data_IF_485827636030
#
_entry.id   IF_485827636030
#
_cell.length_a   1.000
_cell.length_b   1.000
_cell.length_c   1.000
_cell.angle_alpha   90.00
_cell.angle_beta   90.00
_cell.angle_gamma   90.00
#
_symmetry.space_group_name_H-M   'P 1'
#
loop_
_entity.id
_entity.type
_entity.pdbx_description
1 polymer ?
#
# COMPACT_ATOMS: atom_id res chain seq x y z
N UNK A 1 3.43 6.73 -10.07
CA UNK A 1 3.85 6.95 -8.91
C UNK A 1 4.08 5.79 -7.44
N UNK A 2 5.16 6.27 -6.57
CA UNK A 2 5.34 5.30 -5.61
C UNK A 2 5.06 5.40 -4.27
N UNK A 3 4.31 5.49 -3.68
CA UNK A 3 3.33 5.80 -2.17
C UNK A 3 4.40 5.19 -0.97
N UNK A 4 5.06 5.54 0.12
CA UNK A 4 5.30 5.06 1.09
C UNK A 4 4.06 4.28 1.99
N UNK A 5 4.27 3.44 2.95
CA UNK A 5 3.51 2.84 3.86
C UNK A 5 3.61 3.14 5.04
N UNK A 6 2.86 3.79 5.79
CA UNK A 6 2.79 4.39 7.69
C UNK A 6 2.80 3.06 7.85
N UNK A 7 2.00 1.97 8.15
CA UNK A 7 2.36 0.85 8.78
C UNK A 7 3.42 0.12 8.64
N UNK A 8 4.19 0.09 7.66
CA UNK A 8 6.04 0.04 7.39
C UNK A 8 6.68 0.40 8.25
N UNK A 9 6.21 2.15 8.53
CA UNK A 9 7.47 2.84 9.27
C UNK A 9 6.99 2.25 10.86
N UNK A 10 5.48 2.36 11.20
CA UNK A 10 5.17 2.20 12.50
C UNK A 10 5.57 1.10 12.91
N UNK A 11 5.81 0.15 12.57
CA UNK A 11 6.56 -1.36 12.57
C UNK A 11 7.72 -0.95 13.70
N UNK A 12 8.57 -0.14 12.85
CA UNK A 12 10.15 -0.16 12.96
C UNK A 12 10.03 0.37 14.44
N UNK A 13 9.67 1.93 14.68
CA UNK A 13 9.20 2.25 15.89
C UNK A 13 8.63 1.44 16.82
N UNK A 14 7.79 0.96 16.69
CA UNK A 14 7.04 -0.23 17.82
C UNK A 14 7.85 -0.95 18.27
N UNK A 15 8.70 -2.08 17.31
CA UNK A 15 9.65 -2.41 17.43
C UNK A 15 10.90 -2.26 18.58
N UNK A 16 11.13 -1.40 17.90
CA UNK A 16 12.42 -0.08 18.59
C UNK A 16 11.70 0.11 20.49
N UNK A 17 10.67 0.50 20.44
CA UNK A 17 10.11 0.44 22.15
C UNK A 17 9.50 -0.50 22.62
N UNK A 18 9.10 -1.62 21.68
CA UNK A 18 9.10 -3.17 22.71
C UNK A 18 10.62 -3.58 23.50
N UNK A 19 11.94 -2.96 22.40
CA UNK A 19 13.00 -3.89 23.03
C UNK A 19 13.41 -3.19 24.10
N UNK A 20 13.02 -2.03 24.86
CA UNK A 20 13.04 -1.12 26.19
C UNK A 20 12.10 -2.02 27.20
N UNK A 21 12.82 -1.90 28.75
CA UNK A 21 12.15 -2.75 29.66
C UNK A 21 10.67 -1.82 29.39
N UNK A 22 9.47 -3.05 30.06
CA UNK A 22 8.07 -2.44 30.16
C UNK A 22 7.98 -1.59 31.03
N UNK A 23 8.68 -1.37 32.08
CA UNK A 23 8.47 0.06 33.18
C UNK A 23 9.28 1.11 32.44
N UNK A 24 10.22 0.91 31.61
CA UNK A 24 10.76 2.30 30.53
C UNK A 24 10.08 2.82 28.81
N UNK A 25 9.21 1.34 28.79
CA UNK A 25 7.90 2.02 27.21
C UNK A 25 6.72 3.12 27.67
N UNK A 26 6.52 4.21 27.38
CA UNK A 26 6.12 5.48 26.78
C UNK A 26 5.88 6.29 26.11
N UNK A 27 5.03 7.14 26.06
CA UNK A 27 5.05 8.31 24.77
C UNK A 27 6.66 9.34 25.14
N UNK A 28 7.15 9.17 26.16
CA UNK A 28 8.14 9.98 26.44
C UNK A 28 9.65 9.36 25.87
N UNK A 29 9.74 7.85 25.42
CA UNK A 29 10.74 7.73 24.78
C UNK A 29 10.72 8.10 23.37
N UNK A 30 11.55 8.47 23.01
CA UNK A 30 11.68 8.71 21.14
C UNK A 30 11.07 7.96 20.21
N UNK A 31 11.32 6.55 20.34
CA UNK A 31 9.87 5.69 19.71
C UNK A 31 8.45 5.78 20.18
N UNK A 32 8.69 6.29 21.04
CA UNK A 32 7.34 6.60 21.26
C UNK A 32 6.64 7.58 21.18
N UNK A 33 7.34 8.57 21.13
CA UNK A 33 7.33 10.13 20.66
C UNK A 33 6.92 10.27 18.89
N UNK A 34 7.39 9.12 18.03
CA UNK A 34 7.47 9.08 17.10
C UNK A 34 6.06 8.19 16.59
N UNK A 35 5.56 7.27 17.46
CA UNK A 35 4.19 6.39 17.46
C UNK A 35 3.12 7.80 18.09
N UNK A 36 3.24 8.22 18.96
CA UNK A 36 2.08 9.05 19.15
C UNK A 36 1.89 10.01 17.76
N UNK A 37 2.44 10.64 16.96
CA UNK A 37 2.65 11.50 15.86
C UNK A 37 2.62 11.13 14.93
N UNK A 38 2.37 9.38 14.50
CA UNK A 38 1.91 8.87 13.61
C UNK A 38 0.35 8.48 14.36
N UNK A 39 -0.11 8.12 15.37
CA UNK A 39 -1.52 7.93 15.09
C UNK A 39 -2.27 9.07 14.90
N UNK A 40 -1.74 10.31 15.32
CA UNK A 40 -2.47 11.13 15.01
C UNK A 40 -2.66 11.22 13.41
N UNK A 41 -2.15 11.07 12.60
CA UNK A 41 -2.45 10.78 10.77
C UNK A 41 -3.18 9.98 11.06
N UNK A 42 -2.94 8.62 11.42
CA UNK A 42 -4.22 7.82 11.62
C UNK A 42 -5.37 8.02 11.98
N UNK A 43 -5.44 8.98 12.99
CA UNK A 43 -6.70 9.23 13.65
C UNK A 43 -7.42 10.20 12.51
N UNK A 44 -6.33 11.18 11.60
CA UNK A 44 -7.38 12.05 10.27
C UNK A 44 -7.99 10.81 9.84
N UNK A 45 -7.80 9.91 9.12
CA UNK A 45 -7.83 8.76 8.07
C UNK A 45 -8.76 8.14 8.79
N UNK A 46 -9.02 7.51 10.24
CA UNK A 46 -10.24 6.79 10.25
C UNK A 46 -11.43 7.80 10.57
N UNK A 47 -11.28 9.08 11.18
CA UNK A 47 -12.55 10.55 11.49
C UNK A 47 -13.06 10.47 9.72
N UNK A 48 -11.89 10.40 8.50
CA UNK A 48 -13.09 10.48 7.29
C UNK A 48 -13.51 9.21 7.07
N UNK A 49 -13.09 8.26 7.61
CA UNK A 49 -13.27 6.87 6.78
C UNK A 49 -14.79 6.92 7.66
N UNK A 50 -15.22 7.23 8.67
CA UNK A 50 -16.62 7.08 9.93
C UNK A 50 -17.40 8.35 9.13
N UNK A 51 -16.62 9.48 8.80
CA UNK A 51 -17.17 10.91 7.91
C UNK A 51 -17.39 10.29 6.38
N UNK A 52 -16.99 8.98 5.95
CA UNK A 52 -17.32 9.17 4.83
C UNK A 52 -17.41 9.93 3.69
N UNK A 53 -15.72 10.61 3.82
CA UNK A 53 -15.34 12.17 3.10
C UNK A 53 -15.19 11.69 2.20
N UNK A 54 -15.60 12.31 1.04
CA UNK A 54 -15.12 12.27 -0.85
C UNK A 54 -13.08 12.83 -0.59
N UNK A 55 -12.30 12.32 -1.58
CA UNK A 55 -11.42 12.61 -2.26
C UNK A 55 -10.43 13.83 -1.53
N UNK A 56 -12.00 14.83 -2.06
CA UNK A 56 -11.39 16.45 -1.89
C UNK A 56 -11.52 16.80 -0.33
N UNK A 57 -12.41 16.08 -0.02
CA UNK A 57 -12.65 16.82 1.37
C UNK A 57 -11.74 15.96 2.64
N UNK A 58 -11.21 14.45 2.30
CA UNK A 58 -10.07 13.79 2.84
C UNK A 58 -8.91 15.03 2.60
N UNK A 59 -8.58 15.36 1.47
CA UNK A 59 -7.19 16.32 1.26
C UNK A 59 -7.07 17.39 1.45
N UNK A 60 -8.60 17.83 1.76
CA UNK A 60 -8.58 19.42 2.58
C UNK A 60 -8.52 18.86 4.41
N UNK A 61 -8.63 17.84 4.73
CA UNK A 61 -8.89 17.35 6.21
C UNK A 61 -6.99 17.30 6.88
N UNK A 62 -6.38 16.57 5.73
CA UNK A 62 -5.14 16.01 5.93
C UNK A 62 -4.15 17.29 5.12
N UNK A 63 -4.34 18.43 4.54
CA UNK A 63 -3.72 19.58 4.50
C UNK A 63 -3.83 20.35 6.38
N UNK A 64 -4.96 20.47 6.67
CA UNK A 64 -5.49 21.11 8.01
C UNK A 64 -4.61 20.30 9.42
N UNK A 65 -4.42 19.32 9.55
CA UNK A 65 -4.41 18.23 10.33
C UNK A 65 -3.15 17.13 10.13
N UNK A 66 -2.91 16.75 9.19
CA UNK A 66 -1.74 15.54 8.83
C UNK A 66 -0.52 16.48 8.47
N UNK A 67 -0.42 17.70 7.49
CA UNK A 67 0.63 17.81 7.15
C UNK A 67 1.67 18.98 8.00
N UNK A 68 0.95 19.43 9.01
CA UNK A 68 1.55 19.87 10.04
C UNK A 68 2.32 18.92 11.31
N UNK A 69 1.29 17.58 11.10
CA UNK A 69 1.58 16.20 12.16
C UNK A 69 2.98 15.80 11.06
N UNK A 70 3.59 16.07 10.22
CA UNK A 70 4.26 15.47 9.10
C UNK A 70 5.32 16.58 9.37
N UNK A 71 5.40 17.81 9.05
CA UNK A 71 6.54 18.58 9.70
C UNK A 71 6.84 18.25 10.83
N UNK A 72 6.09 18.17 11.95
CA UNK A 72 6.83 17.67 13.13
C UNK A 72 7.36 16.26 13.38
N UNK A 73 7.13 15.35 12.49
CA UNK A 73 7.45 13.88 12.34
C UNK A 73 8.72 14.30 11.90
N UNK A 74 9.58 15.09 10.76
CA UNK A 74 10.41 15.37 9.71
C UNK A 74 11.34 16.24 11.17
N UNK A 75 11.14 17.31 11.65
CA UNK A 75 11.71 18.01 12.42
C UNK A 75 12.26 17.15 13.65
N UNK A 76 11.41 16.16 14.13
CA UNK A 76 11.84 15.26 15.02
C UNK A 76 12.83 14.10 14.63
N UNK A 77 12.91 13.96 13.69
CA UNK A 77 13.81 12.78 12.97
C UNK A 77 14.86 13.22 12.43
N UNK A 78 15.04 14.77 11.53
CA UNK A 78 16.31 15.40 11.42
C UNK A 78 17.02 16.11 12.72
N UNK A 79 16.65 15.90 14.16
CA UNK A 79 16.93 16.40 15.56
C UNK A 79 17.64 14.90 15.67
N UNK A 80 17.33 13.80 15.39
CA UNK A 80 17.81 12.47 16.35
C UNK A 80 18.43 12.06 15.04
N UNK A 81 18.28 11.90 14.13
CA UNK A 81 18.96 10.97 13.00
C UNK A 81 19.86 10.29 12.99
N UNK A 82 21.78 11.53 13.59
CA UNK A 82 22.57 11.61 13.88
C UNK A 82 23.35 11.39 15.21
N UNK A 83 21.75 11.44 16.05
CA UNK A 83 22.78 11.11 17.62
C UNK A 83 22.07 9.58 17.89
N UNK A 84 21.39 8.88 17.29
CA UNK A 84 21.08 7.49 17.91
C UNK A 84 21.63 6.23 16.78
N UNK A 85 22.61 5.60 17.66
CA UNK A 85 23.70 4.44 16.50
C UNK A 85 22.92 3.42 15.77
N UNK A 86 23.47 3.63 14.78
CA UNK A 86 22.36 3.07 13.13
C UNK A 86 22.34 1.94 13.71
N UNK A 87 22.94 1.20 13.91
CA UNK A 87 22.59 -0.63 13.90
C UNK A 87 21.88 -0.83 15.19
N UNK A 88 21.27 0.27 16.36
CA UNK A 88 20.12 0.24 17.31
C UNK A 88 19.05 0.08 16.13
N UNK A 89 17.95 -1.04 17.04
CA UNK A 89 16.78 -1.12 16.51
C UNK A 89 15.64 0.22 16.08
N UNK A 90 16.33 1.56 16.92
CA UNK A 90 15.79 3.26 16.97
C UNK A 90 16.23 3.36 15.75
N UNK A 91 17.93 3.30 15.75
CA UNK A 91 18.68 3.82 14.46
C UNK A 91 17.95 3.29 13.08
N UNK A 92 17.69 2.04 13.33
CA UNK A 92 17.35 1.23 11.65
C UNK A 92 15.87 1.67 11.46
N UNK A 93 14.70 2.37 12.54
CA UNK A 93 13.45 2.85 11.89
C UNK A 93 13.72 4.18 11.88
N UNK A 94 14.57 4.93 12.23
CA UNK A 94 14.95 6.37 11.43
C UNK A 94 15.36 6.86 10.62
N UNK A 95 16.47 5.89 10.01
CA UNK A 95 17.38 5.69 8.72
C UNK A 95 16.03 5.05 7.54
N UNK A 96 15.31 4.23 8.80
CA UNK A 96 14.10 3.54 7.16
C UNK A 96 13.16 5.38 7.17
N UNK A 97 12.86 5.74 7.76
CA UNK A 97 12.14 6.72 7.98
C UNK A 97 12.48 8.09 6.75
N UNK A 98 13.78 8.19 6.68
CA UNK A 98 14.36 9.29 6.17
C UNK A 98 14.82 8.89 5.04
N UNK A 99 14.48 7.51 4.61
CA UNK A 99 15.05 7.44 3.13
C UNK A 99 13.55 6.81 2.77
N UNK A 100 12.61 6.66 2.67
CA UNK A 100 10.74 6.87 2.54
C UNK A 100 10.31 7.87 2.50
N UNK A 101 10.95 9.07 3.12
CA UNK A 101 10.19 10.46 3.62
C UNK A 101 9.29 11.07 2.67
N UNK A 102 9.83 10.89 1.12
CA UNK A 102 9.44 11.55 0.19
C UNK A 102 8.51 10.64 -0.41
N UNK A 103 8.33 9.61 -0.31
CA UNK A 103 7.18 8.36 -0.52
C UNK A 103 6.27 8.48 0.70
N UNK A 104 6.91 8.34 2.07
CA UNK A 104 5.18 8.77 3.18
C UNK A 104 4.74 10.06 3.14
N UNK A 105 5.31 11.11 2.84
CA UNK A 105 4.74 12.36 2.92
C UNK A 105 3.88 12.37 2.11
N UNK A 106 4.04 12.04 0.67
CA UNK A 106 2.89 11.88 -0.58
C UNK A 106 1.50 11.99 -0.68
N UNK A 107 1.28 11.45 0.03
CA UNK A 107 -0.42 10.79 0.70
C UNK A 107 -1.31 11.85 0.68
N UNK A 108 -0.24 13.29 1.53
CA UNK A 108 -1.06 14.36 1.81
C UNK A 108 -1.28 14.90 0.64
N UNK A 109 -0.61 15.34 -0.51
CA UNK A 109 -0.95 15.67 -1.73
C UNK A 109 -2.01 15.38 -2.27
N UNK A 110 -2.50 14.18 -2.24
CA UNK A 110 -3.98 13.89 -3.22
C UNK A 110 -4.98 12.96 -2.29
N UNK A 111 -6.03 13.19 -2.33
CA UNK A 111 -6.73 12.58 -1.50
C UNK A 111 -7.43 11.21 -1.37
N UNK A 112 -7.09 10.90 -2.74
CA UNK A 112 -7.49 9.44 -3.49
C UNK A 112 -5.60 8.68 -3.33
N UNK A 113 -4.70 9.42 -2.64
CA UNK A 113 -3.71 8.49 -2.05
C UNK A 113 -4.26 7.53 -0.96
N UNK A 114 -3.49 6.34 -0.39
CA UNK A 114 -3.88 5.58 0.77
C UNK A 114 -2.61 6.14 1.61
N UNK A 115 -3.16 6.22 2.40
CA UNK A 115 -1.86 6.16 4.02
C UNK A 115 -1.07 4.77 4.22
N UNK A 116 -1.39 3.82 3.64
CA UNK A 116 -0.82 2.24 3.48
C UNK A 116 -0.99 2.01 2.15
N UNK A 117 0.23 1.05 1.80
CA UNK A 117 0.25 0.42 0.65
C UNK A 117 -0.44 -1.03 0.99
N UNK A 118 -0.71 -1.22 2.13
CA UNK A 118 -1.49 -2.84 2.22
C UNK A 118 -2.37 -3.61 1.38
N UNK A 119 -2.98 -2.21 0.99
CA UNK A 119 -4.20 -3.09 -0.27
C UNK A 119 -3.52 -3.63 -1.38
N UNK A 120 -2.41 -2.83 -1.59
CA UNK A 120 -1.54 -3.25 -3.04
C UNK A 120 -0.40 -4.42 -2.57
N UNK A 121 -0.18 -4.49 -1.34
CA UNK A 121 0.89 -5.65 -0.46
C UNK A 121 -0.14 -6.57 -0.53
N UNK A 122 -1.16 -7.08 -0.04
CA UNK A 122 -1.86 -7.80 -0.01
C UNK A 122 -2.56 -8.32 -1.31
N UNK A 123 -3.00 -7.91 -2.67
CA UNK A 123 -3.34 -8.16 -3.74
C UNK A 123 -2.19 -8.88 -4.44
N UNK A 124 -0.52 -8.64 -4.03
CA UNK A 124 0.11 -9.29 -5.01
C UNK A 124 0.57 -10.44 -4.00
N UNK A 125 0.29 -10.84 -2.72
CA UNK A 125 0.58 -12.02 -1.71
C UNK A 125 0.21 -13.00 -2.46
N UNK A 126 -0.96 -13.07 -2.59
CA UNK A 126 -1.35 -15.13 -3.51
C UNK A 126 -0.28 -15.36 -4.92
N UNK A 127 0.06 -14.20 -5.14
CA UNK A 127 0.67 -14.43 -6.49
C UNK A 127 2.20 -14.42 -5.69
N UNK A 128 3.16 -13.80 -5.06
CA UNK A 128 4.23 -13.83 -4.22
C UNK A 128 4.43 -15.55 -4.11
N UNK A 129 3.37 -15.90 -2.88
CA UNK A 129 3.01 -17.16 -2.61
C UNK A 129 3.00 -18.23 -3.59
N UNK A 130 2.07 -18.16 -4.25
CA UNK A 130 1.91 -19.26 -5.50
C UNK A 130 2.88 -19.69 -6.73
N UNK A 131 3.58 -18.37 -6.64
CA UNK A 131 5.15 -18.86 -8.08
C UNK A 131 5.82 -19.37 -6.96
N UNK A 132 6.34 -19.91 -5.48
CA UNK A 132 6.61 -20.74 -4.87
C UNK A 132 6.54 -22.60 -5.35
N UNK A 133 5.14 -22.08 -5.82
CA UNK A 133 4.42 -24.33 -5.82
C UNK A 133 4.02 -23.64 -7.46
N UNK A 134 4.22 -23.11 -8.24
CA UNK A 134 3.79 -22.82 -9.99
C UNK A 134 5.49 -23.40 -10.59
N UNK A 135 4.94 -24.59 -11.37
CA UNK A 135 6.35 -24.84 -12.02
C UNK A 135 6.74 -23.99 -13.26
N UNK A 136 7.91 -23.76 -13.65
CA UNK A 136 8.59 -23.09 -14.23
C UNK A 136 8.03 -21.36 -14.39
N UNK A 137 7.98 -21.45 -13.24
CA UNK A 137 8.07 -19.43 -12.67
C UNK A 137 9.77 -19.00 -12.50
N UNK A 138 10.57 -19.58 -12.63
CA UNK A 138 11.87 -19.84 -12.27
C UNK A 138 12.08 -18.35 -13.91
N UNK A 139 11.97 -18.61 -15.39
CA UNK A 139 12.15 -18.13 -16.37
C UNK A 139 11.56 -16.68 -16.69
N UNK A 140 11.78 -16.23 -17.64
CA UNK A 140 11.59 -14.31 -17.80
C UNK A 140 10.62 -14.85 -18.85
N UNK A 141 10.10 -15.76 -19.50
CA UNK A 141 9.05 -15.95 -20.53
C UNK A 141 7.77 -16.32 -18.98
N UNK A 142 7.52 -17.60 -18.08
CA UNK A 142 6.89 -18.25 -17.14
C UNK A 142 6.86 -17.10 -16.59
N UNK A 143 7.60 -15.79 -16.34
CA UNK A 143 7.00 -14.78 -15.19
C UNK A 143 6.58 -14.14 -15.41
N UNK A 144 6.92 -13.45 -17.27
CA UNK A 144 5.90 -12.79 -17.82
C UNK A 144 4.40 -13.08 -17.58
N UNK A 145 4.35 -14.70 -18.28
CA UNK A 145 2.82 -14.64 -18.86
C UNK A 145 2.39 -15.41 -17.68
N UNK A 146 2.83 -15.49 -16.26
CA UNK A 146 2.28 -15.42 -14.88
C UNK A 146 2.07 -13.77 -14.16
N UNK A 147 2.51 -12.92 -14.44
CA UNK A 147 2.12 -11.65 -14.16
C UNK A 147 1.00 -10.67 -15.61
N UNK A 148 1.13 -11.32 -16.78
CA UNK A 148 0.39 -10.94 -17.88
C UNK A 148 -1.27 -11.50 -17.26
N UNK A 149 -1.37 -12.95 -16.51
CA UNK A 149 -2.55 -13.15 -16.49
C UNK A 149 -3.05 -13.17 -15.19
N UNK A 150 -2.19 -12.82 -14.15
CA UNK A 150 -2.40 -12.43 -12.67
C UNK A 150 -3.43 -11.11 -12.84
N UNK A 151 -2.67 -10.12 -13.42
CA UNK A 151 -2.93 -8.72 -13.99
C UNK A 151 -4.28 -8.96 -13.98
N UNK A 152 -4.54 -9.22 -15.60
CA UNK A 152 -6.15 -10.06 -15.66
C UNK A 152 -7.30 -10.18 -14.73
N UNK A 153 -6.53 -11.21 -13.97
CA UNK A 153 -7.82 -11.80 -12.57
C UNK A 153 -7.76 -10.56 -11.67
N UNK A 154 -6.75 -10.11 -11.16
CA UNK A 154 -6.93 -9.12 -10.55
C UNK A 154 -7.92 -7.82 -10.81
N UNK A 155 -7.55 -7.07 -12.02
CA UNK A 155 -8.61 -6.43 -12.81
C UNK A 155 -10.18 -6.84 -12.76
N UNK A 156 -10.15 -8.75 -12.82
CA UNK A 156 -11.74 -8.84 -12.63
C UNK A 156 -12.28 -8.98 -11.26
N UNK A 157 -11.66 -8.76 -10.00
CA UNK A 157 -11.45 -8.98 -8.95
C UNK A 157 -12.03 -7.15 -8.65
N UNK A 158 -11.32 -6.45 -8.84
CA UNK A 158 -11.25 -5.57 -8.83
C UNK A 158 -12.93 -4.42 -9.46
N UNK A 159 -13.18 -5.40 -10.84
CA UNK A 159 -14.56 -5.27 -11.05
C UNK A 159 -15.69 -6.01 -10.69
N UNK A 160 -15.60 -6.28 -9.44
CA UNK A 160 -16.35 -7.14 -9.15
C UNK A 160 -16.85 -8.86 -9.58
N UNK A 161 -16.09 -9.02 -10.65
CA UNK A 161 -16.27 -10.61 -11.70
C UNK A 161 -15.16 -11.60 -11.46
N UNK A 162 -16.49 -12.73 -11.49
CA UNK A 162 -15.29 -14.34 -10.83
C UNK A 162 -14.78 -14.60 -12.45
N UNK A 163 -13.38 -14.34 -12.02
CA UNK A 163 -12.27 -14.76 -12.71
C UNK A 163 -12.28 -16.01 -13.68
N UNK A 164 -12.75 -16.67 -12.96
CA UNK A 164 -13.19 -18.29 -13.72
C UNK A 164 -13.98 -18.58 -14.88
N UNK A 165 -15.18 -17.57 -14.18
CA UNK A 165 -16.38 -17.12 -15.47
C UNK A 165 -15.67 -16.24 -16.31
N UNK A 166 -15.42 -15.21 -16.03
CA UNK A 166 -14.31 -14.58 -17.27
C UNK A 166 -13.12 -15.06 -18.22
N UNK A 167 -12.58 -16.30 -17.89
CA UNK A 167 -11.58 -16.53 -18.42
C UNK A 167 -11.96 -17.45 -19.49
N UNK A 168 -13.09 -18.56 -18.94
CA UNK A 168 -14.35 -19.27 -19.61
C UNK A 168 -14.76 -18.65 -20.74
N UNK A 169 -15.53 -17.61 -20.81
CA UNK A 169 -15.90 -16.64 -21.83
C UNK A 169 -14.81 -15.69 -22.73
N UNK A 170 -13.82 -15.42 -22.25
CA UNK A 170 -12.81 -14.90 -22.80
C UNK A 170 -12.01 -15.97 -23.49
N UNK A 171 -11.74 -17.19 -23.31
CA UNK A 171 -10.80 -18.10 -23.96
C UNK A 171 -12.24 -18.46 -25.51
N UNK A 172 -13.21 -18.50 -25.30
CA UNK A 172 -14.16 -18.92 -26.36
C UNK A 172 -14.58 -17.88 -27.07
N UNK A 173 -14.18 -16.41 -27.04
CA UNK A 173 -14.53 -15.41 -27.58
C UNK A 173 -13.70 -15.05 -28.17
N UNK A 174 -12.26 -15.27 -27.43
CA UNK A 174 -10.62 -14.79 -27.89
C UNK A 174 -10.28 -15.24 -30.06
N UNK A 175 -10.44 -16.46 -30.14
CA UNK A 175 -10.64 -17.18 -31.44
C UNK A 175 -11.05 -15.74 -32.73
N UNK A 176 -12.16 -15.33 -32.17
CA UNK A 176 -13.08 -14.56 -33.50
C UNK A 176 -13.14 -12.94 -32.90
N UNK A 177 -11.94 -12.87 -32.41
CA UNK A 177 -11.33 -11.07 -32.47
C UNK A 177 -10.34 -11.22 -33.37
N UNK A 178 -10.99 -10.07 -34.30
CA UNK A 178 -9.71 -9.78 -35.60
C UNK A 178 -9.68 -8.01 -35.59
N UNK A 179 -10.40 -7.25 -34.53
CA UNK A 179 -10.37 -5.53 -34.63
C UNK A 179 -9.79 -5.58 -33.10
N UNK A 180 -9.41 -4.19 -32.75
CA UNK A 180 -9.14 -3.09 -31.58
C UNK A 180 -9.97 -3.60 -30.95
N UNK A 181 -11.87 -2.78 -31.46
CA UNK A 181 -12.56 -3.00 -30.57
C UNK A 181 -13.30 -4.52 -30.37
N UNK A 182 -13.45 -5.40 -30.55
CA UNK A 182 -13.14 -7.06 -30.80
C UNK A 182 -12.53 -6.98 -29.01
N UNK A 183 -11.35 -7.05 -29.12
CA UNK A 183 -10.00 -7.26 -28.30
C UNK A 183 -11.17 -6.40 -27.03
N UNK A 184 -11.28 -4.84 -27.17
CA UNK A 184 -12.11 -4.02 -26.54
C UNK A 184 -13.17 -4.54 -25.16
N UNK A 185 -13.86 -5.43 -25.82
CA UNK A 185 -15.21 -6.15 -25.79
C UNK A 185 -15.08 -7.49 -25.03
N UNK A 186 -13.90 -7.91 -24.86
CA UNK A 186 -13.53 -8.69 -23.75
C UNK A 186 -12.29 -8.41 -22.92
N UNK A 187 -12.34 -6.54 -22.41
CA UNK A 187 -11.99 -6.65 -21.50
C UNK A 187 -12.89 -6.59 -19.99
N UNK A 188 -12.23 -6.80 -18.81
CA UNK A 188 -13.71 -7.70 -17.92
C UNK A 188 -14.57 -6.78 -17.66
N UNK A 189 -14.54 -5.14 -17.58
CA UNK A 189 -15.29 -4.22 -17.39
C UNK A 189 -16.78 -4.33 -18.30
N UNK A 190 -16.29 -5.00 -19.94
CA UNK A 190 -16.81 -4.93 -21.14
C UNK A 190 -17.82 -6.37 -21.34
N UNK A 191 -17.33 -7.58 -21.26
CA UNK A 191 -17.30 -8.63 -21.21
C UNK A 191 -18.79 -9.27 -21.45
N UNK A 192 -19.34 -9.87 -22.04
CA UNK A 192 -20.90 -10.46 -21.38
C UNK A 192 -20.76 -11.91 -20.78
N UNK A 193 -20.93 -11.95 -19.59
CA UNK A 193 -20.37 -13.06 -19.26
C UNK A 193 -21.86 -13.88 -19.19
N UNK A 194 -21.76 -15.57 -19.42
CA UNK A 194 -22.75 -16.61 -19.71
C UNK A 194 -23.93 -16.32 -18.50
N UNK A 195 -24.62 -15.93 -18.23
CA UNK A 195 -25.78 -16.24 -17.28
C UNK A 195 -25.08 -17.66 -16.40
N UNK A 196 -25.13 -17.09 -15.30
CA UNK A 196 -25.67 -18.44 -14.14
C UNK A 196 -26.63 -19.47 -14.63
#
# INVERSE_FOLDING_TARGET
>A
MHLGCWAHCRRGFHEALQALPKSARGPEQLAGRFLALIAQLYAVESRAREHRLTAQELLAQRQQHSAPVLGQIEALLLANLHAVLPGSLLGKALHYLASQWTKLALYVTDGAYPIDNNACENSIRPFVIGRRNWLFSDTVAGAQASANLYSLLQTCAANGIDGYAYLRALFSALPGAQTADDYEALLPWRITLPGR
#
